data_IF_677878360288
#
_entry.id   IF_677878360288
#
_cell.length_a   1.000
_cell.length_b   1.000
_cell.length_c   1.000
_cell.angle_alpha   90.00
_cell.angle_beta   90.00
_cell.angle_gamma   90.00
#
_symmetry.space_group_name_H-M   'P 1'
#
loop_
_entity.id
_entity.type
_entity.pdbx_description
1 polymer ?
#
# COMPACT_ATOMS: atom_id res chain seq x y z
N UNK A 1 6.73 1.28 15.14
CA UNK A 1 7.98 2.37 14.50
C UNK A 1 8.45 1.74 13.43
N UNK A 2 8.74 2.51 11.93
CA UNK A 2 9.63 1.98 11.09
C UNK A 2 10.93 0.67 10.85
N UNK A 3 11.40 1.31 12.34
CA UNK A 3 12.46 -0.08 12.70
C UNK A 3 12.09 -1.60 12.70
N UNK A 4 10.88 -1.52 13.42
CA UNK A 4 10.08 -2.85 13.55
C UNK A 4 10.01 -4.13 12.35
N UNK A 5 9.76 -2.93 11.14
CA UNK A 5 9.36 -3.41 9.61
C UNK A 5 10.98 -3.69 9.22
N UNK A 6 11.59 -3.39 9.73
CA UNK A 6 12.94 -3.59 9.67
C UNK A 6 13.96 -5.01 10.21
N UNK A 7 13.23 -5.48 11.30
CA UNK A 7 13.39 -6.76 11.74
C UNK A 7 13.18 -7.85 11.46
N UNK A 8 12.51 -7.62 10.28
CA UNK A 8 12.06 -8.86 9.59
C UNK A 8 12.89 -9.44 8.55
N UNK A 9 13.36 -10.98 8.97
CA UNK A 9 14.22 -12.17 8.10
C UNK A 9 13.49 -11.71 6.64
N UNK A 10 12.25 -11.48 6.03
CA UNK A 10 11.54 -11.38 5.12
C UNK A 10 12.64 -10.26 4.21
N UNK A 11 13.70 -9.97 4.17
CA UNK A 11 14.42 -9.10 3.51
C UNK A 11 14.95 -9.10 1.67
N UNK A 12 14.08 -9.34 1.02
CA UNK A 12 14.36 -8.84 -0.32
C UNK A 12 13.26 -7.82 -0.73
N UNK A 13 13.68 -6.71 -1.18
CA UNK A 13 12.68 -5.37 -1.11
C UNK A 13 12.23 -4.44 -0.06
N UNK A 14 12.30 -5.04 1.19
CA UNK A 14 11.85 -4.14 1.75
C UNK A 14 11.91 -2.54 2.11
N UNK A 15 13.67 -2.51 1.42
CA UNK A 15 13.69 -0.75 1.49
C UNK A 15 13.44 0.08 0.07
N UNK A 16 13.42 -0.99 -0.86
CA UNK A 16 12.28 -0.53 -1.78
C UNK A 16 11.00 0.02 -1.89
N UNK A 17 9.81 -1.42 -1.19
CA UNK A 17 8.81 -0.68 -0.76
C UNK A 17 8.62 0.54 0.06
N UNK A 18 9.54 0.78 1.41
CA UNK A 18 9.33 1.94 2.01
C UNK A 18 9.95 3.24 1.50
N UNK A 19 10.48 2.95 0.70
CA UNK A 19 11.01 3.96 -0.81
C UNK A 19 10.17 4.62 -1.05
N UNK A 20 9.23 3.43 -1.41
CA UNK A 20 8.15 3.90 -2.74
C UNK A 20 6.88 4.42 -2.21
N UNK A 21 6.59 3.79 -0.99
CA UNK A 21 5.47 4.45 -0.19
C UNK A 21 5.77 5.69 0.39
N UNK A 22 6.74 6.16 0.54
CA UNK A 22 7.63 7.49 1.34
C UNK A 22 7.97 8.56 0.05
N UNK A 23 7.37 8.09 -0.93
CA UNK A 23 7.63 8.96 -2.10
C UNK A 23 6.34 9.06 -2.73
N UNK A 24 5.99 7.82 -2.78
CA UNK A 24 4.68 7.98 -3.27
C UNK A 24 3.24 8.79 -1.68
N UNK A 25 3.85 8.85 -0.64
CA UNK A 25 3.56 10.37 0.64
C UNK A 25 3.50 11.24 0.03
N UNK A 26 4.72 11.87 -0.34
CA UNK A 26 5.55 12.50 -0.45
C UNK A 26 4.95 13.46 -1.75
N UNK A 27 4.87 12.77 -3.18
CA UNK A 27 3.78 13.41 -4.00
C UNK A 27 2.20 13.37 -3.74
N UNK A 28 2.28 13.02 -3.04
CA UNK A 28 0.50 13.28 -2.64
C UNK A 28 0.41 14.31 -2.04
N UNK A 29 1.03 14.37 -0.81
CA UNK A 29 1.51 15.65 0.03
C UNK A 29 1.28 16.81 -0.84
N UNK A 30 2.33 17.05 -1.92
CA UNK A 30 2.99 17.56 -3.36
C UNK A 30 1.65 18.19 -4.05
N UNK A 31 0.77 17.61 -4.30
CA UNK A 31 -0.29 17.51 -4.89
C UNK A 31 -1.90 18.28 -4.62
N UNK A 32 -1.51 17.69 -3.40
CA UNK A 32 -2.56 18.69 -2.50
C UNK A 32 -2.02 19.82 -2.14
N UNK A 33 -0.78 20.28 -2.14
CA UNK A 33 -0.05 21.98 -2.02
C UNK A 33 0.19 21.83 -0.36
N UNK A 34 0.31 21.01 -0.16
CA UNK A 34 0.92 20.76 1.79
C UNK A 34 2.29 20.56 1.10
N UNK A 35 3.60 21.70 1.36
CA UNK A 35 4.65 21.34 2.02
C UNK A 35 4.81 20.89 3.81
N UNK A 36 5.91 20.13 3.79
CA UNK A 36 5.94 19.06 5.05
C UNK A 36 6.88 19.57 6.02
N UNK A 37 8.36 20.05 5.20
CA UNK A 37 9.34 20.89 6.23
C UNK A 37 10.10 19.87 6.68
N UNK A 38 9.91 18.71 7.33
CA UNK A 38 10.50 17.68 8.18
C UNK A 38 10.30 16.76 7.57
N UNK A 39 10.38 16.44 5.89
CA UNK A 39 10.03 14.43 5.71
C UNK A 39 11.26 13.90 6.33
N UNK A 40 10.62 12.79 7.04
CA UNK A 40 11.98 11.34 7.39
C UNK A 40 10.64 10.15 7.76
N UNK A 41 11.43 8.96 8.04
CA UNK A 41 10.91 7.85 8.23
C UNK A 41 10.15 7.88 9.78
N UNK A 42 11.08 8.80 10.57
CA UNK A 42 10.86 8.81 12.10
C UNK A 42 9.52 9.52 12.36
N UNK A 43 9.44 10.70 11.18
CA UNK A 43 7.81 11.34 11.15
C UNK A 43 6.66 10.43 10.36
N UNK A 44 7.13 9.34 9.49
CA UNK A 44 6.22 8.68 8.96
C UNK A 44 5.75 7.09 9.43
N UNK A 45 4.19 6.98 9.95
CA UNK A 45 4.08 5.62 9.91
C UNK A 45 3.74 5.32 8.79
N UNK A 46 4.38 3.70 9.23
CA UNK A 46 4.09 2.67 8.01
C UNK A 46 3.15 1.65 8.38
N UNK A 47 2.34 1.12 7.45
CA UNK A 47 1.65 -0.12 7.58
C UNK A 47 1.99 -0.80 6.46
N UNK A 48 1.91 -2.58 6.10
CA UNK A 48 1.72 -3.40 5.43
C UNK A 48 0.22 -3.02 5.06
N UNK A 49 0.97 -3.27 3.50
CA UNK A 49 -0.92 -3.02 2.74
C UNK A 49 -0.73 -4.02 1.58
N UNK A 50 -0.81 -5.71 2.19
CA UNK A 50 -0.95 -6.40 1.16
C UNK A 50 0.64 -7.08 0.33
N UNK A 51 1.53 -6.84 0.93
CA UNK A 51 2.77 -6.97 0.10
C UNK A 51 3.21 -5.75 -0.11
N UNK A 52 2.44 -4.56 0.01
CA UNK A 52 3.21 -2.87 -0.12
C UNK A 52 3.59 -2.53 1.21
N UNK A 53 3.80 -1.39 1.32
CA UNK A 53 3.85 -0.38 2.42
C UNK A 53 2.65 0.96 2.17
N UNK A 54 2.03 0.96 2.97
CA UNK A 54 1.32 2.37 3.37
C UNK A 54 1.80 3.28 4.32
N UNK A 55 2.20 4.88 3.82
CA UNK A 55 2.39 5.50 4.48
C UNK A 55 1.22 7.15 5.26
N UNK A 56 1.83 7.47 6.62
CA UNK A 56 1.09 8.35 6.23
C UNK A 56 1.89 9.36 7.44
N UNK A 57 1.62 10.49 7.18
CA UNK A 57 2.07 11.52 8.09
C UNK A 57 1.70 11.69 9.66
N UNK A 58 2.88 11.61 9.99
CA UNK A 58 1.76 11.03 11.74
C UNK A 58 2.42 12.84 12.36
N UNK A 59 3.45 13.88 12.16
CA UNK A 59 3.99 14.80 12.33
C UNK A 59 3.87 15.68 11.01
N UNK A 60 3.27 16.93 11.71
CA UNK A 60 2.82 17.89 10.65
C UNK A 60 3.19 19.55 11.16
N UNK A 61 4.22 19.35 12.18
CA UNK A 61 4.43 20.59 13.14
C UNK A 61 4.48 21.72 12.07
N UNK A 62 5.70 21.22 11.35
CA UNK A 62 6.26 22.19 9.98
C UNK A 62 5.49 22.44 9.28
N UNK A 63 4.80 21.91 8.70
CA UNK A 63 3.92 21.84 7.84
C UNK A 63 3.21 22.90 7.27
N UNK A 64 3.35 23.38 6.01
CA UNK A 64 2.10 24.59 5.45
C UNK A 64 1.36 24.43 4.20
N UNK A 65 0.33 24.64 4.01
CA UNK A 65 -1.04 24.39 3.14
C UNK A 65 -0.60 25.74 2.31
N UNK A 66 -0.49 25.72 0.95
CA UNK A 66 -0.89 26.36 -0.01
C UNK A 66 -1.57 25.89 -1.21
N UNK A 67 -2.22 26.86 -2.16
CA UNK A 67 -2.89 26.77 -3.23
C UNK A 67 -2.24 25.65 -3.79
N UNK A 68 -1.23 25.71 -3.88
CA UNK A 68 -0.44 24.53 -4.80
C UNK A 68 1.49 25.32 -4.32
N UNK A 69 2.06 23.88 -4.66
CA UNK A 69 3.22 24.46 -4.34
C UNK A 69 4.33 24.40 -5.57
N UNK A 70 4.85 25.70 -5.24
CA UNK A 70 6.07 26.22 -6.53
C UNK A 70 7.27 24.99 -6.28
N UNK A 71 8.21 24.58 -7.76
CA UNK A 71 9.57 23.48 -7.97
C UNK A 71 10.22 23.61 -6.90
N UNK A 72 10.79 25.20 -5.90
CA UNK A 72 11.32 25.56 -4.93
C UNK A 72 10.69 24.44 -3.85
N UNK A 73 9.67 25.13 -3.43
CA UNK A 73 9.63 24.47 -2.35
C UNK A 73 9.29 23.00 -2.37
N UNK A 74 8.50 22.02 -3.30
CA UNK A 74 8.77 20.72 -3.57
C UNK A 74 10.30 19.96 -3.85
N UNK A 75 11.43 20.83 -4.00
CA UNK A 75 12.64 20.55 -4.14
C UNK A 75 13.55 20.68 -2.57
N UNK A 76 12.80 21.37 -2.10
CA UNK A 76 13.60 21.50 -0.87
C UNK A 76 13.04 20.22 0.21
N UNK A 77 11.64 20.10 -0.28
CA UNK A 77 11.24 18.40 0.98
C UNK A 77 11.67 17.67 0.51
N UNK A 78 12.19 17.40 -1.10
CA UNK A 78 12.87 16.21 -1.14
C UNK A 78 14.40 16.47 -1.21
N UNK A 79 15.26 17.27 -1.22
CA UNK A 79 16.35 17.32 -0.57
C UNK A 79 16.26 17.08 1.00
N UNK A 80 15.09 17.44 1.62
CA UNK A 80 15.11 17.16 3.06
C UNK A 80 14.96 15.53 3.33
N UNK A 81 14.12 15.25 2.76
CA UNK A 81 13.65 13.62 2.54
C UNK A 81 15.27 12.80 2.55
N UNK A 82 15.94 13.38 1.32
CA UNK A 82 17.26 12.32 1.28
C UNK A 82 17.86 12.44 2.11
N UNK A 83 18.34 13.37 2.98
CA UNK A 83 19.34 13.70 3.88
C UNK A 83 18.70 13.16 4.82
N UNK A 84 17.78 13.02 5.39
CA UNK A 84 17.11 12.74 6.85
C UNK A 84 16.67 11.17 6.82
N UNK A 85 15.93 10.93 5.64
CA UNK A 85 15.73 9.49 5.30
C UNK A 85 17.54 8.63 4.93
N UNK A 86 18.06 9.23 4.19
CA UNK A 86 19.54 8.27 4.68
C UNK A 86 20.24 8.08 5.52
N UNK A 87 20.45 9.26 6.51
CA UNK A 87 20.85 9.00 7.77
C UNK A 87 20.16 7.95 8.60
N UNK A 88 19.14 8.27 8.49
CA UNK A 88 17.57 7.24 8.94
C UNK A 88 17.85 5.52 8.71
N UNK A 89 18.52 4.90 7.60
CA UNK A 89 18.84 3.79 6.62
C UNK A 89 20.21 3.60 7.12
N UNK A 90 21.51 4.48 7.33
CA UNK A 90 22.70 4.02 7.63
C UNK A 90 22.78 3.97 9.23
N UNK A 91 21.79 4.61 10.03
CA UNK A 91 21.75 4.07 11.75
C UNK A 91 21.09 2.66 11.59
N UNK A 92 19.97 2.08 10.93
CA UNK A 92 19.58 1.06 10.54
C UNK A 92 20.69 -0.03 10.47
N UNK A 93 21.18 0.57 9.44
CA UNK A 93 22.42 -0.11 9.10
C UNK A 93 23.71 -0.85 10.02
N UNK A 94 23.90 0.60 10.72
CA UNK A 94 24.87 0.45 11.73
C UNK A 94 24.40 -0.15 12.90
N UNK A 95 23.23 -0.28 13.27
CA UNK A 95 22.49 -1.00 14.21
C UNK A 95 22.47 -2.77 13.85
N UNK A 96 23.08 -2.82 12.29
CA UNK A 96 22.22 -4.00 12.24
C UNK A 96 21.11 -4.98 11.99
N UNK A 97 20.27 -3.57 11.35
CA UNK A 97 18.92 -3.92 10.84
C UNK A 97 18.47 -4.12 9.63
N UNK A 98 19.50 -4.14 8.82
CA UNK A 98 19.84 -3.63 7.22
C UNK A 98 21.04 -4.65 6.96
N UNK A 99 20.89 -4.88 5.84
CA UNK A 99 22.12 -6.24 5.36
C UNK A 99 23.71 -4.44 5.37
N UNK A 100 24.78 -4.98 5.52
CA UNK A 100 25.96 -4.09 5.42
C UNK A 100 26.28 -3.86 4.02
N UNK A 101 25.66 -4.85 3.08
CA UNK A 101 26.22 -4.89 1.83
C UNK A 101 25.33 -3.75 0.57
N UNK A 102 24.37 -3.17 1.65
CA UNK A 102 23.09 -2.16 1.28
C UNK A 102 23.77 -1.01 0.97
N UNK A 103 23.79 -0.24 -0.42
CA UNK A 103 24.24 0.95 -0.42
C UNK A 103 23.28 2.02 -0.15
N UNK A 104 23.50 2.67 1.24
CA UNK A 104 22.58 3.42 1.13
C UNK A 104 22.69 4.85 0.64
N UNK A 105 23.66 4.96 0.02
CA UNK A 105 23.75 6.08 -1.25
C UNK A 105 23.47 6.36 -2.09
N UNK A 106 23.22 4.98 -2.82
CA UNK A 106 22.60 5.03 -4.19
C UNK A 106 21.14 4.72 -3.71
N UNK A 107 20.61 4.11 -2.77
CA UNK A 107 18.95 4.44 -1.96
C UNK A 107 18.62 6.21 -1.78
N UNK A 108 19.58 6.99 -1.48
CA UNK A 108 19.03 8.28 -1.26
C UNK A 108 19.02 8.38 -2.85
N UNK A 109 19.77 8.46 -3.57
CA UNK A 109 19.36 8.81 -4.88
C UNK A 109 18.73 8.56 -5.79
N UNK A 110 18.32 7.30 -5.18
CA UNK A 110 16.84 6.29 -5.49
C UNK A 110 15.88 7.43 -5.42
N UNK A 111 15.67 8.26 -4.15
CA UNK A 111 14.62 8.15 -3.51
C UNK A 111 13.81 9.53 -4.46
N UNK A 112 14.84 10.61 -4.49
CA UNK A 112 14.80 11.93 -5.64
C UNK A 112 14.30 11.24 -7.32
N UNK A 113 14.71 10.43 -7.84
CA UNK A 113 14.80 9.59 -9.17
C UNK A 113 12.96 9.25 -8.88
N UNK A 114 12.92 8.51 -8.55
CA UNK A 114 11.64 7.77 -8.03
C UNK A 114 10.47 9.35 -7.81
N UNK A 115 10.64 10.04 -6.93
CA UNK A 115 9.91 11.15 -6.94
C UNK A 115 9.40 12.12 -8.14
N UNK A 116 11.01 12.06 -8.92
CA UNK A 116 10.60 12.86 -10.37
C UNK A 116 9.96 12.37 -11.30
N UNK A 117 10.27 11.08 -11.31
CA UNK A 117 9.27 10.06 -12.35
C UNK A 117 7.85 10.28 -12.03
N UNK A 118 7.47 10.14 -10.19
CA UNK A 118 6.19 9.65 -9.91
C UNK A 118 5.84 11.28 -10.53
N UNK A 119 5.94 12.24 -9.78
CA UNK A 119 5.86 13.47 -10.06
C UNK A 119 5.37 13.94 -11.38
N UNK A 120 6.48 13.61 -12.50
CA UNK A 120 6.76 14.04 -13.79
C UNK A 120 5.59 13.31 -14.82
N UNK A 121 5.02 12.14 -14.41
CA UNK A 121 3.51 10.94 -14.89
C UNK A 121 2.60 11.54 -14.59
N UNK A 122 2.72 12.09 -13.34
CA UNK A 122 1.14 12.65 -12.86
C UNK A 122 1.03 14.07 -13.39
N UNK A 123 1.97 15.37 -13.39
CA UNK A 123 1.78 16.27 -13.71
C UNK A 123 2.43 16.64 -15.27
N UNK A 124 2.64 15.96 -15.98
CA UNK A 124 3.51 16.18 -17.30
C UNK A 124 2.12 16.54 -18.13
N UNK A 125 2.19 17.48 -19.38
CA UNK A 125 1.34 17.49 -20.60
C UNK A 125 2.31 16.40 -21.80
N UNK A 126 1.13 15.55 -22.60
CA UNK A 126 1.62 15.16 -23.80
C UNK A 126 1.00 15.56 -25.32
N UNK A 127 1.68 15.52 -25.91
CA UNK A 127 0.85 15.99 -27.54
C UNK A 127 0.88 14.94 -28.08
N UNK A 128 -0.23 14.60 -28.39
CA UNK A 128 -0.56 13.47 -29.12
C UNK A 128 -1.65 13.91 -30.27
N UNK A 129 -0.70 12.74 -31.44
CA UNK A 129 -1.14 12.60 -32.55
C UNK A 129 -2.61 12.56 -32.65
N UNK A 130 -3.30 12.81 -33.60
CA UNK A 130 -5.01 12.41 -34.12
C UNK A 130 -5.36 11.07 -33.49
N UNK A 131 -4.20 10.07 -34.50
CA UNK A 131 -4.23 8.64 -34.53
C UNK A 131 -4.11 8.04 -33.40
N UNK A 132 -3.34 8.55 -32.70
CA UNK A 132 -2.65 8.09 -30.91
C UNK A 132 -3.71 8.29 -30.28
N UNK A 133 -4.02 9.39 -29.86
CA UNK A 133 -5.03 9.94 -28.69
C UNK A 133 -5.89 8.74 -27.97
N UNK A 134 -6.46 7.91 -28.34
CA UNK A 134 -7.77 7.14 -27.55
C UNK A 134 -7.05 6.24 -26.75
N UNK A 135 -6.17 5.41 -27.42
CA UNK A 135 -5.07 4.84 -26.78
C UNK A 135 -3.86 4.88 -25.84
N UNK A 136 -3.40 5.96 -26.48
CA UNK A 136 -2.14 7.38 -25.04
C UNK A 136 -3.03 7.43 -23.38
N UNK A 137 -4.43 7.96 -24.29
CA UNK A 137 -4.46 8.36 -22.92
C UNK A 137 -5.38 7.32 -21.80
N UNK A 138 -6.00 6.13 -23.09
CA UNK A 138 -6.17 5.04 -21.84
C UNK A 138 -5.23 4.13 -21.39
N UNK A 139 -4.11 4.16 -22.06
CA UNK A 139 -2.94 3.91 -21.16
C UNK A 139 -2.71 4.95 -20.27
N UNK A 140 -2.41 5.91 -20.92
CA UNK A 140 -1.98 6.73 -19.27
C UNK A 140 -2.97 6.61 -18.13
N UNK A 141 -4.08 6.96 -18.27
CA UNK A 141 -5.35 6.78 -17.09
C UNK A 141 -5.02 5.36 -16.08
N UNK A 142 -4.71 3.93 -16.75
CA UNK A 142 -4.69 2.74 -16.30
C UNK A 142 -2.90 2.83 -15.60
N UNK A 143 -1.95 3.37 -16.15
CA UNK A 143 -0.89 3.74 -15.42
C UNK A 143 -0.82 4.41 -14.12
N UNK A 144 -1.55 5.68 -14.23
CA UNK A 144 -2.18 6.79 -12.90
C UNK A 144 -2.72 5.67 -12.18
N UNK A 145 -3.99 5.02 -12.12
CA UNK A 145 -4.49 4.17 -11.42
C UNK A 145 -3.78 3.08 -10.88
N UNK A 146 -2.88 2.15 -11.59
CA UNK A 146 -2.36 1.18 -11.47
C UNK A 146 -0.77 1.81 -9.87
N UNK A 147 -0.66 3.11 -9.84
CA UNK A 147 0.28 4.17 -9.41
C UNK A 147 -0.72 4.51 -8.02
N UNK A 148 -2.16 4.16 -7.89
CA UNK A 148 -3.24 4.80 -6.72
C UNK A 148 -3.34 6.30 -7.18
N UNK A 149 -3.57 6.96 -8.05
CA UNK A 149 -4.25 7.97 -8.35
C UNK A 149 -5.05 8.36 -9.39
N UNK A 150 -6.42 8.95 -9.11
CA UNK A 150 -7.57 9.26 -9.96
C UNK A 150 -6.99 10.04 -10.90
N UNK A 151 -7.99 10.21 -12.24
CA UNK A 151 -7.99 11.16 -12.92
C UNK A 151 -9.22 11.91 -12.93
N UNK A 152 -9.11 13.25 -12.47
CA UNK A 152 -10.38 14.35 -12.05
C UNK A 152 -10.73 15.20 -13.26
N UNK A 153 -9.79 15.44 -14.17
CA UNK A 153 -10.14 15.84 -15.17
C UNK A 153 -9.48 16.11 -16.61
N UNK A 154 -10.04 15.63 -17.54
CA UNK A 154 -8.98 15.35 -19.02
C UNK A 154 -9.29 16.60 -20.06
N UNK A 155 -8.42 17.14 -20.11
CA UNK A 155 -8.41 18.53 -21.12
C UNK A 155 -7.55 17.88 -22.10
N UNK A 156 -8.13 18.53 -23.59
CA UNK A 156 -7.17 18.33 -24.67
C UNK A 156 -7.22 19.11 -25.33
N UNK A 157 -6.00 20.63 -25.10
CA UNK A 157 -5.72 21.98 -25.97
C UNK A 157 -4.97 21.60 -27.39
N UNK A 158 -6.27 22.13 -28.43
CA UNK A 158 -5.33 21.86 -29.70
C UNK A 158 -3.97 22.93 -29.48
N UNK A 159 -2.57 21.96 -30.28
CA UNK A 159 -1.60 22.17 -30.41
C UNK A 159 -1.12 22.17 -31.95
N UNK A 160 -2.04 22.49 -33.16
CA UNK A 160 -2.13 22.65 -34.39
C UNK A 160 -1.69 21.39 -34.63
N UNK A 161 -0.56 20.36 -34.94
CA UNK A 161 -0.62 19.43 -35.45
C UNK A 161 -1.07 18.03 -34.59
N UNK A 162 -1.39 18.45 -33.71
CA UNK A 162 -1.94 17.41 -32.54
C UNK A 162 -2.62 17.73 -31.53
N UNK A 163 -2.65 17.20 -30.22
CA UNK A 163 -3.69 18.10 -28.68
C UNK A 163 -2.84 17.43 -27.76
N UNK A 164 -2.32 18.52 -26.58
CA UNK A 164 -1.88 18.65 -25.72
C UNK A 164 -3.05 17.90 -25.02
N UNK A 165 -2.65 16.78 -24.10
CA UNK A 165 -3.37 16.18 -23.19
C UNK A 165 -2.80 16.38 -21.72
N UNK A 166 -3.59 17.47 -21.11
CA UNK A 166 -3.93 17.37 -19.52
C UNK A 166 -4.29 16.90 -18.82
N UNK A 167 -3.78 15.90 -18.11
CA UNK A 167 -4.58 15.83 -16.98
C UNK A 167 -4.52 16.16 -15.44
N UNK A 168 -5.64 16.80 -15.09
CA UNK A 168 -5.95 16.74 -13.63
C UNK A 168 -5.81 15.71 -12.83
N UNK A 169 -4.29 14.91 -12.18
CA UNK A 169 -4.43 14.43 -11.58
C UNK A 169 -5.22 14.06 -9.96
N UNK A 170 -5.87 13.79 -9.29
CA UNK A 170 -5.77 14.25 -7.91
C UNK A 170 -5.90 12.68 -7.60
N UNK A 171 -5.22 12.84 -5.63
CA UNK A 171 -4.81 11.41 -5.19
C UNK A 171 -6.57 10.50 -4.98
N UNK A 172 -6.54 9.35 -5.84
CA UNK A 172 -7.58 8.87 -6.04
C UNK A 172 -8.76 8.32 -4.72
N UNK A 173 -9.90 8.76 -4.86
CA UNK A 173 -10.62 8.78 -4.04
C UNK A 173 -10.23 7.54 -2.89
N UNK A 174 -9.63 8.18 -1.45
CA UNK A 174 -8.99 6.43 -0.80
C UNK A 174 -9.71 6.00 -0.02
N UNK A 175 -9.39 4.51 -0.48
CA UNK A 175 -10.33 3.67 0.29
C UNK A 175 -12.03 3.22 -0.49
N UNK A 176 -11.57 3.26 -1.84
CA UNK A 176 -13.05 2.86 -2.61
C UNK A 176 -13.16 1.26 -2.05
N UNK A 177 -11.93 0.45 -2.11
CA UNK A 177 -11.92 -0.40 -1.74
C UNK A 177 -12.07 -1.28 -0.65
N UNK A 178 -12.00 -0.10 0.05
CA UNK A 178 -11.93 -0.36 2.11
C UNK A 178 -13.08 0.12 2.74
N UNK A 179 -14.18 1.48 1.83
CA UNK A 179 -15.94 1.15 1.65
C UNK A 179 -16.17 0.11 1.65
N UNK A 180 -16.28 -0.37 0.13
CA UNK A 180 -16.70 -1.45 -0.10
C UNK A 180 -16.14 -2.81 0.86
N UNK A 181 -15.77 -3.09 0.73
CA UNK A 181 -14.92 -4.26 1.93
C UNK A 181 -16.12 -3.61 3.75
N UNK A 182 -15.74 -2.62 3.65
CA UNK A 182 -16.35 -2.33 5.21
C UNK A 182 -17.58 -2.63 5.21
N UNK A 183 -18.45 -1.77 4.20
CA UNK A 183 -20.06 -2.14 3.95
C UNK A 183 -20.57 -3.68 3.92
N UNK A 184 -19.75 -4.40 3.35
CA UNK A 184 -19.88 -5.84 3.68
C UNK A 184 -19.14 -6.77 4.32
N UNK A 185 -18.32 -6.26 5.01
CA UNK A 185 -18.13 -7.32 6.06
C UNK A 185 -17.70 -6.80 7.50
N UNK A 186 -18.06 -5.21 7.71
CA UNK A 186 -17.35 -4.48 8.58
C UNK A 186 -15.96 -4.50 9.50
N UNK A 187 -14.93 -5.05 8.25
CA UNK A 187 -13.41 -5.11 8.34
C UNK A 187 -12.97 -3.82 7.71
N UNK A 188 -12.26 -3.35 8.61
CA UNK A 188 -11.55 -1.75 8.44
C UNK A 188 -9.79 -2.11 8.30
N UNK A 189 -9.56 -2.18 6.89
CA UNK A 189 -8.34 -2.83 6.24
C UNK A 189 -7.61 -2.12 5.34
N UNK A 190 -6.22 -1.80 5.02
CA UNK A 190 -5.80 -1.05 4.33
C UNK A 190 -6.64 -1.41 2.49
N UNK A 191 -5.92 -0.47 1.83
CA UNK A 191 -6.70 -0.37 -0.22
C UNK A 191 -6.40 -2.12 -0.69
N UNK A 192 -4.90 -1.96 -0.41
CA UNK A 192 -4.58 -3.48 -1.28
C UNK A 192 -5.22 -4.28 -0.32
N UNK A 193 -5.04 -4.62 0.67
CA UNK A 193 -5.64 -5.60 1.51
C UNK A 193 -6.83 -5.86 1.07
N UNK A 194 -7.90 -4.71 1.19
CA UNK A 194 -9.02 -4.58 0.99
C UNK A 194 -9.73 -5.49 -0.59
N UNK A 195 -8.97 -4.67 -1.84
CA UNK A 195 -8.75 -5.19 -2.82
C UNK A 195 -8.61 -6.66 -3.45
N UNK A 196 -7.75 -7.11 -2.03
CA UNK A 196 -6.88 -8.38 -2.13
C UNK A 196 -8.39 -9.56 -1.55
N UNK A 197 -8.90 -9.25 -0.68
CA UNK A 197 -9.48 -9.90 -0.08
C UNK A 197 -11.24 -9.77 -0.83
N UNK A 198 -11.72 -8.23 -1.31
CA UNK A 198 -12.91 -7.99 -2.54
C UNK A 198 -12.72 -9.50 -3.54
N UNK A 199 -11.51 -9.85 -3.54
CA UNK A 199 -11.08 -10.69 -4.79
C UNK A 199 -11.26 -12.42 -3.93
N UNK A 200 -11.01 -12.40 -3.19
CA UNK A 200 -10.85 -13.74 -2.79
C UNK A 200 -12.62 -14.48 -2.15
N UNK A 201 -13.67 -12.83 -2.08
CA UNK A 201 -14.94 -12.62 -1.67
C UNK A 201 -15.90 -13.45 -3.15
N UNK A 202 -15.32 -12.61 -3.97
CA UNK A 202 -15.83 -12.91 -5.33
C UNK A 202 -15.19 -14.24 -5.79
N UNK A 203 -14.17 -14.96 -5.44
CA UNK A 203 -13.76 -16.32 -6.01
C UNK A 203 -14.48 -17.38 -5.21
N UNK A 204 -14.77 -16.90 -4.05
CA UNK A 204 -15.72 -17.61 -2.76
C UNK A 204 -17.08 -17.92 -3.30
N UNK A 205 -17.75 -16.90 -3.77
CA UNK A 205 -19.18 -16.74 -4.52
C UNK A 205 -18.68 -17.62 -5.54
N UNK A 206 -18.19 -17.83 -6.60
CA UNK A 206 -18.05 -18.72 -7.88
C UNK A 206 -17.86 -19.93 -7.10
N UNK A 207 -17.31 -20.33 -6.12
CA UNK A 207 -17.12 -21.56 -5.75
C UNK A 207 -18.67 -22.19 -5.39
N UNK A 208 -19.49 -21.06 -4.41
CA UNK A 208 -20.57 -21.76 -3.95
C UNK A 208 -21.71 -21.98 -5.30
N UNK A 209 -21.75 -20.67 -6.09
CA UNK A 209 -22.31 -20.75 -7.16
C UNK A 209 -22.54 -22.23 -8.14
N UNK A 210 -21.50 -22.80 -8.27
CA UNK A 210 -20.93 -23.77 -8.44
C UNK A 210 -21.09 -24.93 -7.78
N UNK A 211 -21.11 -25.19 -6.57
CA UNK A 211 -21.38 -25.95 -5.43
C UNK A 211 -23.28 -26.25 -5.71
N UNK A 212 -23.66 -25.24 -5.49
CA UNK A 212 -25.00 -25.05 -5.50
C UNK A 212 -25.95 -25.03 -6.35
N UNK A 213 -25.70 -24.47 -7.50
CA UNK A 213 -25.90 -24.50 -8.80
C UNK A 213 -26.75 -23.56 -9.02
N UNK A 214 -26.47 -22.62 -8.03
CA UNK A 214 -27.64 -21.25 -8.18
C UNK A 214 -26.85 -19.83 -8.31
N UNK A 215 -27.17 -18.83 -8.84
CA UNK A 215 -26.69 -17.93 -7.99
C UNK A 215 -26.71 -17.29 -6.92
N UNK A 216 -25.80 -16.79 -6.38
CA UNK A 216 -25.20 -16.44 -5.08
C UNK A 216 -25.50 -14.68 -4.53
N UNK A 217 -26.15 -14.19 -3.86
CA UNK A 217 -26.38 -13.12 -3.67
C UNK A 217 -25.02 -12.53 -3.08
N UNK A 218 -24.09 -11.67 -3.76
CA UNK A 218 -22.81 -10.84 -3.28
C UNK A 218 -23.12 -10.62 -1.52
N UNK A 219 -24.12 -10.36 -1.48
CA UNK A 219 -23.93 -9.91 0.82
C UNK A 219 -24.12 -11.57 1.37
N UNK A 220 -24.58 -12.51 1.02
CA UNK A 220 -24.83 -13.81 0.90
C UNK A 220 -23.21 -14.08 1.25
N UNK A 221 -22.43 -14.16 -0.24
CA UNK A 221 -21.31 -14.33 -0.46
C UNK A 221 -20.29 -13.73 0.77
N UNK A 222 -20.41 -12.26 0.97
CA UNK A 222 -19.29 -11.94 2.08
C UNK A 222 -19.64 -12.47 3.22
N UNK A 223 -20.63 -12.86 3.78
CA UNK A 223 -21.26 -13.23 5.28
C UNK A 223 -20.86 -14.56 5.56
N UNK A 224 -20.92 -15.24 4.64
CA UNK A 224 -20.58 -16.67 4.54
C UNK A 224 -19.08 -16.80 4.36
N UNK A 225 -18.46 -15.75 3.21
CA UNK A 225 -16.91 -15.72 3.53
C UNK A 225 -16.67 -15.60 4.91
N UNK A 226 -16.86 -14.19 5.08
CA UNK A 226 -16.64 -13.82 6.45
C UNK A 226 -16.64 -14.93 7.98
N UNK A 227 -17.51 -15.76 7.34
CA UNK A 227 -17.58 -16.86 8.43
C UNK A 227 -16.87 -17.93 8.27
N UNK A 228 -16.69 -18.85 7.42
CA UNK A 228 -16.37 -20.44 6.94
C UNK A 228 -14.80 -20.33 6.36
N UNK A 229 -14.17 -19.17 5.95
CA UNK A 229 -13.08 -18.58 5.33
C UNK A 229 -12.65 -17.58 6.59
N UNK A 230 -12.40 -16.22 6.28
CA UNK A 230 -12.15 -15.06 7.11
C UNK A 230 -11.53 -15.89 8.44
N UNK A 231 -12.99 -15.89 9.45
CA UNK A 231 -13.07 -16.05 10.54
C UNK A 231 -12.45 -16.99 11.28
N UNK A 232 -12.95 -18.38 10.13
CA UNK A 232 -12.18 -19.89 10.71
C UNK A 232 -10.64 -19.81 11.13
N UNK A 233 -9.95 -19.02 9.68
CA UNK A 233 -8.56 -18.60 10.25
C UNK A 233 -7.79 -17.75 10.55
N UNK A 234 -9.23 -16.75 10.97
CA UNK A 234 -8.29 -15.78 12.53
C UNK A 234 -8.20 -16.56 13.73
N UNK A 235 -9.84 -17.59 13.52
CA UNK A 235 -9.81 -17.95 15.17
C UNK A 235 -8.87 -18.97 15.34
N UNK A 236 -8.27 -19.82 14.43
CA UNK A 236 -7.14 -20.76 14.56
C UNK A 236 -5.38 -20.46 15.01
N UNK A 237 -5.28 -18.81 14.96
CA UNK A 237 -4.34 -18.19 15.30
C UNK A 237 -3.91 -18.31 17.19
N UNK A 238 -2.92 -19.08 17.22
CA UNK A 238 -2.32 -19.68 18.24
C UNK A 238 -2.70 -17.96 19.37
N UNK A 239 -2.80 -18.00 20.62
CA UNK A 239 -2.91 -16.81 21.21
C UNK A 239 -1.31 -16.06 21.45
N UNK A 240 0.08 -16.74 21.25
CA UNK A 240 1.23 -16.31 21.21
C UNK A 240 1.94 -15.48 19.95
N UNK A 241 1.09 -16.06 18.78
CA UNK A 241 1.02 -15.19 17.65
C UNK A 241 0.29 -14.36 17.19
N UNK A 242 -0.82 -13.93 18.19
CA UNK A 242 -1.59 -12.62 17.79
C UNK A 242 -0.71 -11.43 18.02
N UNK A 243 -1.46 -10.54 17.64
CA UNK A 243 -0.55 -9.16 17.58
C UNK A 243 0.77 -9.30 17.18
N UNK A 244 1.37 -10.23 16.15
CA UNK A 244 2.54 -10.30 15.05
C UNK A 244 2.53 -9.45 14.09
N UNK A 245 1.03 -9.28 13.43
CA UNK A 245 0.94 -8.79 12.30
C UNK A 245 -1.15 -8.44 12.12
N UNK A 246 -1.23 -6.99 11.68
CA UNK A 246 -2.81 -7.01 11.65
C UNK A 246 -3.15 -8.59 11.10
N UNK A 247 -4.32 -8.48 11.39
CA UNK A 247 -4.99 -9.67 11.18
C UNK A 247 -5.27 -10.04 9.43
N UNK A 248 -5.85 -8.90 8.84
CA UNK A 248 -5.59 -8.63 7.28
C UNK A 248 -4.66 -8.66 6.76
N UNK A 249 -3.44 -8.66 7.15
CA UNK A 249 -2.31 -8.60 6.55
C UNK A 249 -2.14 -10.38 6.97
N UNK A 250 -2.39 -11.42 7.46
CA UNK A 250 -2.12 -12.64 8.26
C UNK A 250 -3.26 -13.14 7.44
N UNK A 251 -4.06 -12.79 7.09
CA UNK A 251 -5.14 -13.72 5.77
C UNK A 251 -4.54 -13.57 4.53
N UNK A 252 -4.08 -12.33 4.05
CA UNK A 252 -3.71 -11.90 2.93
C UNK A 252 -2.34 -12.92 2.75
N UNK A 253 -1.20 -12.90 3.62
CA UNK A 253 -0.24 -13.62 3.70
C UNK A 253 -0.09 -15.67 3.34
N UNK A 254 -1.70 -16.18 4.02
CA UNK A 254 -1.95 -17.54 3.93
C UNK A 254 -2.84 -17.28 2.55
N UNK A 255 -3.42 -16.26 2.40
CA UNK A 255 -3.95 -16.70 0.57
C UNK A 255 -2.89 -16.64 -0.41
N UNK A 256 -1.66 -16.10 -0.07
CA UNK A 256 -0.54 -15.97 -1.18
C UNK A 256 0.29 -17.02 -0.91
N UNK A 257 0.94 -18.21 0.67
CA UNK A 257 0.74 -19.05 0.60
C UNK A 257 0.56 -20.18 0.23
N UNK A 258 -1.31 -20.36 0.17
CA UNK A 258 -2.13 -21.24 -0.45
C UNK A 258 -1.71 -21.36 -1.98
N UNK A 259 -1.78 -19.94 -2.67
CA UNK A 259 -1.08 -20.28 -4.01
C UNK A 259 -0.20 -20.63 -4.26
N UNK A 260 1.06 -20.58 -3.76
CA UNK A 260 2.43 -21.47 -3.27
C UNK A 260 2.43 -22.66 -3.53
N UNK A 261 1.42 -23.43 -1.93
CA UNK A 261 1.23 -24.47 -1.77
C UNK A 261 -0.03 -25.21 -3.23
N UNK A 262 -0.74 -24.62 -3.44
CA UNK A 262 -1.14 -25.32 -4.78
C UNK A 262 -0.86 -25.43 -5.95
N UNK A 263 0.09 -23.93 -6.09
CA UNK A 263 1.18 -24.64 -7.11
C UNK A 263 2.26 -25.38 -7.23
N UNK A 264 3.03 -25.79 -5.98
CA UNK A 264 4.04 -26.94 -5.52
C UNK A 264 2.97 -28.15 -5.73
N UNK A 265 2.08 -28.42 -5.49
CA UNK A 265 1.15 -29.96 -5.47
C UNK A 265 0.71 -29.70 -6.55
N UNK A 266 0.45 -29.27 -7.66
CA UNK A 266 -0.25 -29.19 -8.88
C UNK A 266 -1.85 -28.96 -8.82
N UNK A 267 -2.07 -28.77 -7.86
CA UNK A 267 -3.90 -28.83 -6.96
C UNK A 267 -3.97 -27.83 -5.97
N UNK A 268 -5.39 -27.34 -6.20
CA UNK A 268 -6.06 -26.54 -5.22
C UNK A 268 -5.92 -27.24 -3.36
N UNK A 269 -5.05 -26.36 -2.86
CA UNK A 269 -5.26 -26.31 -1.14
C UNK A 269 -6.33 -25.71 -0.86
N UNK A 270 -7.13 -26.16 0.25
CA UNK A 270 -7.62 -25.43 0.65
C UNK A 270 -7.19 -23.96 1.74
N UNK A 271 -8.06 -23.07 1.87
CA UNK A 271 -7.46 -21.98 2.45
C UNK A 271 -7.02 -22.50 4.07
N UNK A 272 -8.11 -23.48 4.86
CA UNK A 272 -7.55 -23.92 6.18
C UNK A 272 -6.15 -24.68 6.14
N UNK A 273 -6.09 -25.67 5.27
CA UNK A 273 -4.84 -26.50 5.30
C UNK A 273 -3.55 -25.41 4.91
N UNK A 274 -3.56 -24.62 4.18
CA UNK A 274 -2.92 -23.50 3.74
C UNK A 274 -2.53 -22.41 5.36
N UNK A 275 -3.39 -22.06 6.12
CA UNK A 275 -3.39 -21.86 7.11
C UNK A 275 -3.09 -22.30 8.65
N UNK A 276 -2.99 -23.04 8.10
CA UNK A 276 -2.36 -24.37 9.11
C UNK A 276 -0.57 -24.17 8.94
N UNK A 277 -0.30 -24.45 8.02
CA UNK A 277 0.82 -24.68 7.43
C UNK A 277 2.29 -23.30 7.31
N UNK A 278 0.94 -21.92 6.81
CA UNK A 278 1.78 -20.84 7.60
C UNK A 278 1.96 -20.52 9.05
N UNK A 279 0.61 -21.21 10.22
CA UNK A 279 0.91 -20.62 11.29
C UNK A 279 2.20 -21.56 11.84
N UNK A 280 2.33 -22.98 11.19
CA UNK A 280 3.20 -23.40 11.97
C UNK A 280 4.67 -23.29 11.19
N UNK A 281 4.63 -22.23 10.38
CA UNK A 281 6.28 -22.51 10.17
C UNK A 281 6.75 -20.87 9.25
N UNK A 282 5.60 -20.15 9.11
CA UNK A 282 5.74 -18.84 8.50
C UNK A 282 5.77 -17.71 9.57
N UNK A 283 4.24 -17.62 10.10
CA UNK A 283 4.11 -16.54 11.35
C UNK A 283 4.88 -16.58 12.33
N UNK A 284 5.09 -17.89 13.22
CA UNK A 284 6.48 -17.61 14.17
C UNK A 284 8.11 -17.07 13.57
N UNK A 285 8.18 -16.45 12.71
CA UNK A 285 9.93 -16.15 12.57
C UNK A 285 9.26 -14.83 12.04
N UNK A 286 7.86 -14.26 12.28
CA UNK A 286 7.81 -12.94 12.22
C UNK A 286 8.14 -12.31 13.76
N UNK A 287 8.55 -11.15 13.86
CA UNK A 287 8.89 -10.49 15.10
C UNK A 287 7.67 -9.61 15.64
N UNK A 288 7.92 -9.97 16.90
CA UNK A 288 6.44 -9.67 17.89
C UNK A 288 5.98 -8.21 17.55
N UNK A 289 7.03 -7.30 17.19
CA UNK A 289 6.86 -5.77 17.71
C UNK A 289 6.52 -4.99 16.52
N UNK A 290 6.08 -5.65 15.29
CA UNK A 290 5.47 -5.14 13.93
C UNK A 290 4.06 -3.98 13.93
N UNK A 291 3.12 -4.49 15.19
CA UNK A 291 2.26 -3.87 15.51
C UNK A 291 2.15 -2.59 16.60
N UNK A 292 3.01 -2.98 17.50
CA UNK A 292 3.60 -1.69 18.18
C UNK A 292 3.39 -0.30 17.62
N UNK A 293 2.48 0.18 17.20
CA UNK A 293 2.45 1.51 16.97
C UNK A 293 0.63 2.35 17.39
N UNK A 294 -0.40 1.39 17.30
CA UNK A 294 -1.25 1.17 17.36
C UNK A 294 -2.21 1.30 18.48
N UNK A 295 -1.61 1.56 19.35
CA UNK A 295 -2.33 1.04 20.98
C UNK A 295 -2.10 2.89 21.25
N UNK A 296 -3.40 3.84 20.79
CA UNK A 296 -3.84 4.94 21.85
C UNK A 296 -4.05 4.48 22.83
N UNK A 297 -3.47 5.22 23.48
CA UNK A 297 -3.98 4.53 25.54
C UNK A 297 -5.59 5.93 25.26
N UNK A 298 -6.30 4.95 25.55
CA UNK A 298 -7.84 5.00 25.64
C UNK A 298 -7.77 6.27 27.20
N UNK A 299 -8.30 7.37 27.06
CA UNK A 299 -8.28 8.00 28.34
C UNK A 299 -9.43 8.30 29.04
N UNK A 300 -9.10 7.49 30.19
CA UNK A 300 -10.24 7.06 31.61
C UNK A 300 -10.85 8.30 31.69
N UNK A 301 -12.35 8.41 31.90
CA UNK A 301 -13.07 9.35 31.92
C UNK A 301 -12.62 9.88 33.36
N UNK A 302 -12.66 11.22 33.17
CA UNK A 302 -12.29 11.75 34.69
C UNK A 302 -13.18 11.78 35.75
N UNK A 303 -13.04 11.65 36.70
CA UNK A 303 -13.64 11.35 38.48
C UNK A 303 -14.39 12.61 38.70
#
# INVERSE_FOLDING_TARGET
SYRALFANPRGQHLTDRLLDAQVELLVRLHLAGFFWGDCSLSNTLFRLDAGALAAYLVDAETAELHPSLSDGQRQYDVAMAQERVGGELLDLQAGGFISADLDAIEIIDELARRYDALWGELTSEEVLLPDEQRYRIGERVRRLNELGFDVDEIELVDAGAGSRLRLTTRVAEPGHHRRLLFARTGLDVQENQARRLLSDIASFRGYLEQTTHRPVPEVVAANRWLEESYGTVMAAIPAELRGRLDDAEIFHEILEHRWFLSEAAGKDIGTTAAAKDYLDRVLPAVPGDLVAGAVIPSAAPPD
#
